data_IF_759497106448
#
_entry.id   IF_759497106448
#
_cell.length_a   1.000
_cell.length_b   1.000
_cell.length_c   1.000
_cell.angle_alpha   90.00
_cell.angle_beta   90.00
_cell.angle_gamma   90.00
#
_symmetry.space_group_name_H-M   'P 1'
#
loop_
_entity.id
_entity.type
_entity.pdbx_description
1 polymer ?
#
# COMPACT_ATOMS: atom_id res chain seq x y z
N UNK A 1 1.42 -12.95 11.50
CA UNK A 1 2.82 -11.70 12.17
C UNK A 1 2.41 -10.90 10.71
N UNK A 2 3.21 -10.00 10.75
CA UNK A 2 2.92 -8.80 9.86
C UNK A 2 4.25 -7.99 9.57
N UNK A 3 5.16 -7.97 8.32
CA UNK A 3 6.18 -7.67 8.37
C UNK A 3 6.51 -7.25 6.80
N UNK A 4 7.36 -5.85 6.90
CA UNK A 4 8.02 -5.38 5.31
C UNK A 4 8.60 -5.13 5.10
N UNK A 5 8.64 -6.69 4.36
CA UNK A 5 10.07 -6.82 3.40
C UNK A 5 10.43 -6.18 2.48
N UNK A 6 11.90 -5.67 2.78
CA UNK A 6 12.76 -4.70 1.58
C UNK A 6 13.34 -5.38 1.03
N UNK A 7 13.68 -5.16 -0.30
CA UNK A 7 14.03 -6.55 -1.52
C UNK A 7 14.89 -5.80 -2.51
N UNK A 8 16.29 -5.92 -2.26
CA UNK A 8 17.13 -5.07 -3.69
C UNK A 8 16.64 -5.69 -5.06
N UNK A 9 16.62 -4.76 -6.02
CA UNK A 9 16.37 -5.00 -6.81
C UNK A 9 17.57 -4.15 -8.42
N UNK A 10 17.76 -4.80 -9.14
CA UNK A 10 19.26 -3.95 -9.75
C UNK A 10 19.05 -2.61 -10.11
N UNK A 11 17.50 -1.73 -10.32
CA UNK A 11 17.42 -0.65 -10.16
C UNK A 11 17.17 0.17 -9.15
N UNK A 12 17.27 -0.32 -8.10
CA UNK A 12 17.03 0.02 -6.86
C UNK A 12 16.45 -0.41 -5.72
N UNK A 13 15.58 -0.66 -4.96
CA UNK A 13 14.86 -1.45 -3.44
C UNK A 13 13.80 -0.79 -3.78
N UNK A 14 12.53 -1.86 -3.05
CA UNK A 14 11.30 -1.83 -2.78
C UNK A 14 11.30 -2.32 -1.67
N UNK A 15 9.60 -1.79 -1.30
CA UNK A 15 9.31 -3.16 0.26
C UNK A 15 8.05 -3.77 -0.35
N UNK A 16 7.76 -4.45 0.33
CA UNK A 16 6.41 -5.41 -0.04
C UNK A 16 5.75 -5.16 1.90
N UNK A 17 4.65 -4.99 1.85
CA UNK A 17 3.78 -5.60 3.16
C UNK A 17 3.71 -7.03 2.80
N UNK A 18 3.96 -7.93 3.93
CA UNK A 18 3.50 -9.21 4.43
C UNK A 18 2.34 -9.15 5.58
N UNK A 19 1.57 -9.63 5.53
CA UNK A 19 0.50 -10.11 6.74
C UNK A 19 0.29 -11.71 6.38
N UNK A 20 0.68 -11.88 7.76
CA UNK A 20 0.25 -13.72 7.32
C UNK A 20 0.51 -14.52 6.64
N UNK A 21 1.72 -13.77 5.84
CA UNK A 21 2.60 -14.62 4.46
C UNK A 21 1.54 -14.52 3.14
N UNK A 22 1.08 -13.54 3.25
CA UNK A 22 0.22 -12.88 2.24
C UNK A 22 0.90 -11.21 1.88
N UNK A 23 1.54 -11.27 0.52
CA UNK A 23 1.99 -10.00 0.45
C UNK A 23 0.14 -9.02 0.11
N UNK A 24 0.09 -8.02 0.44
CA UNK A 24 -0.88 -7.24 0.19
C UNK A 24 -0.43 -5.95 -0.22
N UNK A 25 0.64 -5.36 -0.10
CA UNK A 25 0.78 -4.15 -0.88
C UNK A 25 2.54 -4.34 -1.44
N UNK A 26 2.97 -3.36 -2.06
CA UNK A 26 4.16 -3.04 -2.54
C UNK A 26 4.47 -2.05 -3.30
N UNK A 27 5.43 -1.32 -2.52
CA UNK A 27 5.86 0.20 -3.07
C UNK A 27 6.18 0.28 -4.43
N UNK A 28 6.27 1.13 -5.32
CA UNK A 28 7.45 1.50 -6.12
C UNK A 28 9.30 0.98 -6.02
N UNK A 29 9.89 0.58 -6.94
CA UNK A 29 11.44 0.91 -6.49
C UNK A 29 12.15 2.30 -6.56
N UNK A 30 12.75 2.42 -5.47
CA UNK A 30 13.40 3.40 -4.82
C UNK A 30 14.50 3.43 -4.84
N UNK A 31 15.16 4.82 -5.29
CA UNK A 31 16.59 4.55 -5.69
C UNK A 31 17.65 4.32 -4.22
N UNK A 32 17.25 4.15 -3.23
CA UNK A 32 17.93 4.05 -2.15
C UNK A 32 17.11 3.38 -1.11
N UNK A 33 17.47 2.86 0.23
CA UNK A 33 17.46 2.13 1.03
C UNK A 33 16.35 3.05 2.04
N UNK A 34 17.79 4.40 2.19
CA UNK A 34 16.77 5.47 3.23
C UNK A 34 15.13 6.23 2.30
N UNK A 35 15.11 5.77 1.42
CA UNK A 35 14.13 6.27 0.53
C UNK A 35 12.88 5.42 0.64
N UNK A 36 13.39 4.10 0.43
CA UNK A 36 12.29 2.84 0.83
C UNK A 36 12.30 3.01 2.12
N UNK A 37 13.41 3.03 3.28
CA UNK A 37 12.41 3.24 4.79
C UNK A 37 11.77 4.34 5.01
N UNK A 38 11.63 5.60 4.35
CA UNK A 38 10.65 6.44 4.55
C UNK A 38 9.32 6.31 4.07
N UNK A 39 9.70 5.46 2.83
CA UNK A 39 7.95 4.91 2.43
C UNK A 39 7.45 3.78 2.74
N UNK A 40 8.29 3.37 4.20
CA UNK A 40 7.71 2.49 4.69
C UNK A 40 6.85 3.20 5.90
N UNK A 41 7.64 4.10 6.68
CA UNK A 41 7.20 5.31 7.41
C UNK A 41 6.03 5.81 7.05
N UNK A 42 5.82 6.24 5.81
CA UNK A 42 4.68 6.80 5.24
C UNK A 42 3.47 6.34 5.08
N UNK A 43 3.69 4.49 5.06
CA UNK A 43 2.88 4.21 4.85
C UNK A 43 2.30 3.57 6.44
N UNK A 44 3.14 3.61 7.63
CA UNK A 44 2.76 3.14 8.89
C UNK A 44 1.75 4.18 8.99
N UNK A 45 1.88 5.63 8.77
CA UNK A 45 1.81 7.10 9.55
C UNK A 45 0.06 6.76 8.48
N UNK A 46 0.05 7.20 7.20
CA UNK A 46 -1.18 7.36 6.08
C UNK A 46 -2.31 6.08 6.46
N UNK A 47 -1.57 4.78 6.75
CA UNK A 47 -2.59 3.80 6.67
C UNK A 47 -3.71 3.86 7.69
N UNK A 48 -3.18 4.35 9.18
CA UNK A 48 -3.95 4.42 10.21
C UNK A 48 -4.63 5.31 10.13
N UNK A 49 -5.07 6.32 9.11
CA UNK A 49 -5.34 7.10 9.18
C UNK A 49 -7.10 6.60 8.83
N UNK A 50 -6.90 5.41 7.56
CA UNK A 50 -8.11 4.74 7.08
C UNK A 50 -8.94 5.72 5.87
N UNK A 51 -8.85 6.78 5.61
CA UNK A 51 -9.36 7.20 4.97
C UNK A 51 -9.21 7.17 3.19
N UNK A 52 -10.74 6.48 2.53
CA UNK A 52 -10.95 5.73 1.63
C UNK A 52 -11.60 6.29 0.45
N UNK A 53 -10.76 6.26 -0.59
CA UNK A 53 -11.48 7.12 -1.95
C UNK A 53 -12.00 6.03 -2.41
N UNK A 54 -13.19 5.71 -2.93
CA UNK A 54 -13.80 4.97 -3.65
C UNK A 54 -14.23 5.26 -4.83
N UNK A 55 -12.91 5.46 -6.06
CA UNK A 55 -13.49 5.31 -7.29
C UNK A 55 -14.34 5.23 -8.44
N UNK A 56 -14.77 4.13 -7.22
CA UNK A 56 -15.60 3.12 -8.66
C UNK A 56 -16.80 3.70 -8.35
N UNK A 57 -16.90 4.12 -7.59
CA UNK A 57 -18.93 4.74 -7.23
C UNK A 57 -18.53 6.45 -7.56
N UNK A 58 -19.68 7.02 -7.59
CA UNK A 58 -19.37 8.46 -7.50
C UNK A 58 -19.58 9.22 -6.30
N UNK A 59 -18.70 9.96 -5.39
CA UNK A 59 -18.81 10.48 -4.55
C UNK A 59 -18.08 11.91 -4.36
N UNK A 60 -17.77 12.47 -2.78
CA UNK A 60 -16.92 13.34 -2.98
C UNK A 60 -15.61 13.26 -2.78
N UNK A 61 -14.57 13.86 -3.22
CA UNK A 61 -13.10 13.69 -3.05
C UNK A 61 -12.60 13.75 -1.78
N UNK A 62 -11.76 12.58 -1.35
CA UNK A 62 -11.39 12.13 -0.47
C UNK A 62 -10.10 13.12 -0.20
N UNK A 63 -9.59 13.74 0.60
CA UNK A 63 -8.10 14.41 0.30
C UNK A 63 -7.11 13.60 0.77
N UNK A 64 -5.80 13.58 0.63
CA UNK A 64 -4.84 13.02 0.72
C UNK A 64 -4.21 13.08 2.14
N UNK A 65 -3.75 12.56 2.71
CA UNK A 65 -3.44 10.90 2.19
C UNK A 65 -4.20 9.85 2.44
N UNK A 66 -4.54 9.03 1.81
CA UNK A 66 -6.10 8.10 1.16
C UNK A 66 -5.05 6.68 0.43
N UNK A 67 -6.61 5.98 1.26
CA UNK A 67 -6.31 4.74 -0.14
C UNK A 67 -7.28 5.18 -1.56
N UNK A 68 -7.09 5.09 -2.45
CA UNK A 68 -7.86 4.62 -3.76
C UNK A 68 -7.98 3.38 -3.98
N UNK A 69 -9.27 3.01 -3.94
CA UNK A 69 -9.94 2.23 -4.69
C UNK A 69 -10.52 2.15 -6.05
N UNK A 70 -10.03 1.30 -7.19
CA UNK A 70 -10.73 1.76 -8.57
C UNK A 70 -10.53 0.56 -8.99
N UNK A 71 -11.41 0.39 -10.20
CA UNK A 71 -11.06 -0.54 -11.24
C UNK A 71 -10.11 -0.55 -12.32
N UNK A 72 -9.19 -1.05 -12.66
CA UNK A 72 -8.59 -1.35 -13.81
C UNK A 72 -9.06 -1.58 -15.69
N UNK A 73 -8.27 -1.44 -16.17
CA UNK A 73 -8.90 -1.34 -17.39
C UNK A 73 -9.09 -2.70 -17.55
N UNK A 74 -8.55 -3.82 -17.14
CA UNK A 74 -8.34 -4.97 -16.93
C UNK A 74 -10.14 -5.67 -16.42
N UNK A 75 -10.16 -4.76 -15.68
CA UNK A 75 -11.98 -5.03 -15.41
C UNK A 75 -11.70 -5.02 -13.61
N UNK A 76 -9.96 -5.86 -12.89
CA UNK A 76 -10.26 -5.73 -11.80
C UNK A 76 -10.58 -4.98 -11.21
N UNK A 77 -10.08 -4.86 -9.43
CA UNK A 77 -9.88 -4.07 -8.38
C UNK A 77 -9.06 -3.94 -7.90
N UNK A 78 -8.48 -2.93 -7.74
CA UNK A 78 -6.80 -2.54 -6.91
C UNK A 78 -7.29 -1.10 -5.91
N UNK A 79 -6.28 -1.00 -5.34
CA UNK A 79 -5.88 0.25 -4.61
C UNK A 79 -4.73 0.50 -4.65
N UNK A 80 -4.64 1.77 -3.95
CA UNK A 80 -3.27 2.56 -3.74
C UNK A 80 -3.02 3.30 -2.88
N UNK A 81 -2.24 3.49 -1.99
CA UNK A 81 -1.90 4.72 -1.18
C UNK A 81 -1.33 5.65 -1.46
N UNK A 82 -1.59 6.71 -1.22
CA UNK A 82 -1.18 8.22 -1.44
C UNK A 82 -0.94 8.61 -0.32
N UNK A 83 0.16 9.46 -0.47
CA UNK A 83 0.82 10.25 0.97
C UNK A 83 0.57 11.34 0.61
N UNK A 84 0.38 12.93 2.07
CA UNK A 84 -0.15 13.38 1.52
C UNK A 84 0.23 14.72 0.26
N UNK A 85 1.34 14.70 -0.25
CA UNK A 85 2.11 15.06 -1.71
C UNK A 85 0.81 14.67 -2.57
N UNK A 86 0.21 13.61 -2.55
CA UNK A 86 -0.23 13.33 -3.46
C UNK A 86 0.64 11.84 -4.42
N UNK A 87 1.67 11.76 -4.13
CA UNK A 87 2.39 10.51 -4.79
C UNK A 87 1.93 9.31 -4.06
N UNK A 88 1.51 8.62 -5.08
CA UNK A 88 1.68 6.82 -4.71
C UNK A 88 2.91 6.23 -4.05
N UNK A 89 2.35 6.10 -2.83
CA UNK A 89 3.57 4.96 -2.23
C UNK A 89 3.70 3.67 -2.03
N UNK A 90 2.28 2.70 -2.94
CA UNK A 90 1.87 1.95 -2.51
C UNK A 90 0.76 0.88 -3.33
N UNK A 91 1.04 0.23 -3.78
CA UNK A 91 0.04 -0.54 -4.45
C UNK A 91 -0.37 -2.05 -4.25
N UNK A 92 -1.99 -2.24 -4.47
CA UNK A 92 -2.17 -3.76 -3.82
C UNK A 92 -2.12 -4.50 -5.36
N UNK A 93 -1.77 -5.73 -5.13
CA UNK A 93 -2.11 -6.38 -6.40
C UNK A 93 -3.75 -6.74 -7.13
N UNK A 94 -4.01 -7.53 -7.61
CA UNK A 94 -5.60 -7.08 -8.52
C UNK A 94 -6.19 -8.11 -7.91
N UNK A 95 -7.15 -7.92 -7.51
CA UNK A 95 -8.98 -8.49 -6.81
C UNK A 95 -9.58 -8.39 -7.88
N UNK A 96 -10.82 -9.88 -7.77
CA UNK A 96 -12.20 -10.06 -8.33
C UNK A 96 -13.19 -9.13 -8.04
N UNK A 97 -13.01 -8.54 -6.53
CA UNK A 97 -14.07 -8.07 -6.40
C UNK A 97 -13.74 -6.70 -5.35
N UNK A 98 -14.49 -5.87 -5.39
CA UNK A 98 -14.21 -4.12 -4.55
C UNK A 98 -14.33 -4.79 -3.05
N UNK A 99 -14.83 -5.48 -2.62
CA UNK A 99 -14.89 -5.67 -1.16
C UNK A 99 -13.72 -6.63 -0.67
N UNK A 100 -13.10 -7.38 -1.63
CA UNK A 100 -11.65 -7.55 -1.05
C UNK A 100 -10.70 -6.90 -1.30
N UNK A 101 -10.54 -5.64 -2.22
CA UNK A 101 -9.37 -4.21 -1.60
C UNK A 101 -9.77 -3.82 0.09
N UNK A 102 -11.22 -3.53 -0.20
CA UNK A 102 -11.58 -3.11 1.63
C UNK A 102 -11.21 -4.18 2.89
N UNK A 103 -11.18 -5.58 2.85
CA UNK A 103 -10.72 -6.41 4.02
C UNK A 103 -8.87 -6.23 4.25
N UNK A 104 -8.31 -6.13 2.37
CA UNK A 104 -6.90 -5.60 2.49
C UNK A 104 -6.24 -4.50 3.53
N UNK A 105 -7.55 -3.62 2.91
CA UNK A 105 -7.03 -2.38 3.75
C UNK A 105 -7.34 -2.35 5.05
N UNK A 106 -8.52 -2.82 5.62
CA UNK A 106 -8.65 -2.43 6.77
C UNK A 106 -7.35 -3.84 7.96
N UNK A 107 -7.06 -5.10 7.54
CA UNK A 107 -5.54 -5.81 7.69
C UNK A 107 -4.66 -4.92 7.82
N UNK A 108 -4.62 -4.15 6.42
CA UNK A 108 -3.15 -3.27 6.20
C UNK A 108 -3.28 -2.00 7.82
N UNK A 109 -4.75 -1.51 8.01
CA UNK A 109 -4.85 -0.35 9.13
C UNK A 109 -4.70 -0.95 10.38
N UNK A 110 -4.74 -2.09 10.72
CA UNK A 110 -4.71 -2.58 11.84
C UNK A 110 -3.49 -3.39 12.24
N UNK A 111 -2.22 -3.46 11.33
CA UNK A 111 -1.36 -4.22 11.53
C UNK A 111 0.14 -3.41 10.79
N UNK A 112 0.12 -2.53 10.09
CA UNK A 112 1.21 -1.94 9.39
C UNK A 112 1.98 -1.13 10.57
N UNK A 113 1.23 -0.23 11.23
CA UNK A 113 2.25 0.28 12.53
C UNK A 113 2.91 -0.78 13.34
N UNK A 114 2.68 -2.30 13.40
CA UNK A 114 3.49 -2.63 13.99
C UNK A 114 4.21 -3.72 13.71
N UNK A 115 4.19 -3.68 12.16
CA UNK A 115 4.96 -4.69 11.32
C UNK A 115 6.24 -4.78 11.71
N UNK A 116 7.40 -5.61 11.49
CA UNK A 116 8.46 -5.39 11.63
C UNK A 116 9.48 -5.38 9.88
N UNK A 117 10.40 -4.84 10.17
CA UNK A 117 11.07 -4.61 8.74
C UNK A 117 12.04 -5.60 8.71
N UNK A 118 12.13 -6.22 7.89
CA UNK A 118 13.14 -7.08 7.47
C UNK A 118 13.73 -6.69 6.44
N UNK A 119 15.50 -7.00 6.19
CA UNK A 119 15.72 -7.01 4.71
C UNK A 119 16.11 -7.68 4.15
N UNK A 120 15.94 -8.17 2.94
CA UNK A 120 16.02 -9.35 2.31
C UNK A 120 17.10 -9.28 1.23
N UNK A 121 18.27 -9.73 1.26
CA UNK A 121 19.17 -9.22 -0.27
C UNK A 121 18.93 -10.23 -0.96
#
# INVERSE_FOLDING_TARGET
>A
MANFIIKTTPTGTKFDLDINGHIVLTSEVYTSLQACKNGIDSVKKNASLNKIDDLDVKGDEVTNPKFEVYKDKAGKFRFRLKASNGQVIATSEDFKAKEDCLKVIDLIVKNAQKAEILEQD
#
